data_IF_206654027302
#
_entry.id   IF_206654027302
#
_cell.length_a   1.000
_cell.length_b   1.000
_cell.length_c   1.000
_cell.angle_alpha   90.00
_cell.angle_beta   90.00
_cell.angle_gamma   90.00
#
_symmetry.space_group_name_H-M   'P 1'
#
loop_
_entity.id
_entity.type
_entity.pdbx_description
1 polymer ?
#
# COMPACT_ATOMS: atom_id res chain seq x y z
N UNK A 1 24.40 30.43 -5.55
CA UNK A 1 24.13 29.37 -5.12
C UNK A 1 22.91 28.77 -4.78
N UNK A 2 22.35 27.70 -6.16
CA UNK A 2 21.23 27.65 -6.31
C UNK A 2 20.03 27.51 -5.24
N UNK A 3 19.10 28.54 -5.90
CA UNK A 3 17.79 28.18 -5.42
C UNK A 3 17.17 26.74 -6.27
N UNK A 4 17.67 25.44 -5.36
CA UNK A 4 17.12 24.18 -5.62
C UNK A 4 15.57 24.03 -5.58
N UNK A 5 14.91 24.64 -6.00
CA UNK A 5 12.81 24.03 -6.00
C UNK A 5 12.46 23.28 -5.31
N UNK A 6 11.89 24.28 -4.46
CA UNK A 6 10.66 23.96 -3.54
C UNK A 6 9.83 23.24 -3.76
N UNK A 7 9.18 22.94 -5.02
CA UNK A 7 8.18 22.31 -5.26
C UNK A 7 8.54 20.77 -5.93
N UNK A 8 9.47 20.34 -6.02
CA UNK A 8 9.90 19.24 -5.88
C UNK A 8 10.05 18.00 -4.99
N UNK A 9 10.59 19.08 -3.78
CA UNK A 9 10.88 17.85 -2.43
C UNK A 9 9.25 17.52 -1.86
N UNK A 10 8.03 18.47 -2.23
CA UNK A 10 6.74 18.31 -1.87
C UNK A 10 6.24 16.95 -2.00
N UNK A 11 6.57 17.25 -3.78
CA UNK A 11 5.74 15.76 -4.10
C UNK A 11 6.46 14.46 -4.04
N UNK A 12 7.71 14.67 -3.55
CA UNK A 12 8.56 13.33 -3.35
C UNK A 12 8.40 13.02 -2.19
N UNK A 13 7.57 13.73 -0.56
CA UNK A 13 7.48 13.33 0.42
C UNK A 13 6.26 13.19 0.46
N UNK A 14 5.39 13.91 -0.61
CA UNK A 14 3.76 13.19 -0.68
C UNK A 14 3.52 11.66 -1.27
N UNK A 15 4.16 11.40 -2.08
CA UNK A 15 4.82 10.04 -2.51
C UNK A 15 5.17 9.41 -1.61
N UNK A 16 6.49 9.44 -1.31
CA UNK A 16 6.63 8.19 -0.01
C UNK A 16 5.56 8.30 0.87
N UNK A 17 4.88 9.57 1.94
CA UNK A 17 4.08 9.23 2.48
C UNK A 17 3.15 8.32 2.14
N UNK A 18 2.49 8.15 0.56
CA UNK A 18 1.51 7.36 0.32
C UNK A 18 2.15 6.26 -0.25
N UNK A 19 3.09 5.70 -0.05
CA UNK A 19 3.64 4.46 -0.20
C UNK A 19 3.88 3.50 0.88
N UNK A 20 4.10 4.63 1.99
CA UNK A 20 4.30 3.96 3.39
C UNK A 20 3.06 3.38 3.84
N UNK A 21 1.57 4.73 3.31
CA UNK A 21 0.46 4.05 4.07
C UNK A 21 -0.01 3.47 3.39
N UNK A 22 -0.20 2.63 2.03
CA UNK A 22 -0.16 1.60 1.28
C UNK A 22 0.60 0.14 1.57
N UNK A 23 1.66 0.43 1.98
CA UNK A 23 2.57 -0.82 3.20
C UNK A 23 1.72 -0.99 4.05
N UNK A 24 1.34 -0.26 4.59
CA UNK A 24 1.01 -0.72 6.24
C UNK A 24 -0.39 -1.30 6.16
N UNK A 25 -1.15 -0.56 5.78
CA UNK A 25 -2.59 -0.70 5.14
C UNK A 25 -2.71 -2.61 4.88
N UNK A 26 -1.62 -2.71 3.85
CA UNK A 26 -2.02 -3.58 2.73
C UNK A 26 -1.70 -4.81 3.94
N UNK A 27 -0.15 -4.87 4.78
CA UNK A 27 0.01 -5.71 5.38
C UNK A 27 -1.09 -6.45 7.20
N UNK A 28 -1.95 -4.96 7.16
CA UNK A 28 -2.42 -4.76 7.97
C UNK A 28 -3.78 -6.07 8.12
N UNK A 29 -4.32 -5.66 6.43
CA UNK A 29 -5.25 -6.50 5.96
C UNK A 29 -4.79 -7.71 5.50
N UNK A 30 -3.42 -8.14 4.99
CA UNK A 30 -3.29 -9.89 5.20
C UNK A 30 -3.49 -10.21 6.34
N UNK A 31 -2.86 -9.59 7.41
CA UNK A 31 -2.70 -10.05 9.21
C UNK A 31 -4.28 -10.36 9.65
N UNK A 32 -5.17 -9.63 9.02
CA UNK A 32 -6.52 -9.76 9.75
C UNK A 32 -7.25 -10.96 8.86
N UNK A 33 -7.01 -11.01 7.24
CA UNK A 33 -7.36 -11.92 6.99
C UNK A 33 -7.14 -13.63 6.71
N UNK A 34 -5.23 -13.74 6.67
CA UNK A 34 -4.48 -14.84 6.72
C UNK A 34 -4.16 -14.94 8.23
N UNK A 35 -3.77 -14.39 9.03
CA UNK A 35 -3.27 -14.34 10.58
C UNK A 35 -1.81 -13.39 10.05
N UNK A 36 -1.10 -13.06 11.15
CA UNK A 36 0.31 -12.30 11.80
C UNK A 36 1.46 -12.98 10.82
N UNK A 37 1.39 -14.52 9.98
CA UNK A 37 2.62 -14.62 9.57
C UNK A 37 2.40 -14.18 7.65
N UNK A 38 1.40 -13.71 7.81
CA UNK A 38 1.52 -13.44 6.50
C UNK A 38 1.79 -11.76 6.05
N UNK A 39 2.65 -10.98 5.42
CA UNK A 39 3.57 -10.21 5.37
C UNK A 39 3.77 -9.45 3.97
N UNK A 40 4.21 -8.59 3.37
CA UNK A 40 4.79 -7.89 2.49
C UNK A 40 5.90 -7.69 2.82
N UNK A 41 7.22 -7.58 2.50
CA UNK A 41 8.34 -7.24 3.33
C UNK A 41 8.22 -5.95 2.29
N UNK A 42 9.02 -4.60 2.82
CA UNK A 42 9.56 -3.61 2.76
C UNK A 42 9.92 -3.32 1.40
N UNK A 43 11.21 -4.29 1.02
CA UNK A 43 11.69 -3.89 -0.39
C UNK A 43 10.98 -3.50 -1.73
N UNK A 44 9.84 -4.56 -1.38
CA UNK A 44 9.26 -4.27 -2.56
C UNK A 44 8.31 -2.44 -2.58
N UNK A 45 8.46 -1.88 -1.75
CA UNK A 45 8.03 -0.48 -1.74
C UNK A 45 9.76 0.36 -1.28
N UNK A 46 10.75 0.20 -0.76
CA UNK A 46 11.69 1.34 -0.66
C UNK A 46 12.51 1.12 -1.66
N UNK A 47 12.33 0.30 -2.93
CA UNK A 47 12.70 1.20 -4.26
C UNK A 47 12.55 2.64 -5.06
N UNK A 48 13.76 3.62 -4.84
CA UNK A 48 13.92 4.73 -5.38
C UNK A 48 12.60 5.02 -6.73
N UNK A 49 12.79 4.04 -7.59
CA UNK A 49 11.77 4.47 -8.55
C UNK A 49 10.29 4.27 -8.50
N UNK A 50 9.91 4.29 -7.04
CA UNK A 50 8.15 4.03 -6.61
C UNK A 50 7.93 6.08 -6.57
N UNK A 51 8.46 6.88 -6.65
CA UNK A 51 8.10 8.49 -6.79
C UNK A 51 7.07 8.16 -7.65
N UNK A 52 6.58 7.43 -8.62
CA UNK A 52 5.62 7.73 -9.67
C UNK A 52 5.03 6.43 -9.55
N UNK A 53 3.36 6.75 -9.28
CA UNK A 53 2.41 5.99 -9.70
C UNK A 53 2.20 4.44 -10.66
N UNK A 54 3.10 4.96 -11.71
CA UNK A 54 2.95 4.35 -13.07
C UNK A 54 4.11 2.99 -11.92
N UNK A 55 5.08 3.24 -11.62
CA UNK A 55 6.14 2.58 -11.04
C UNK A 55 5.31 1.88 -10.29
N UNK A 56 4.66 2.30 -9.12
CA UNK A 56 4.07 1.42 -8.07
C UNK A 56 2.93 0.78 -8.96
N UNK A 57 2.45 1.07 -9.61
CA UNK A 57 1.56 0.15 -10.31
C UNK A 57 1.98 -0.94 -11.07
N UNK A 58 3.48 -0.89 -11.56
CA UNK A 58 4.15 -1.78 -11.73
C UNK A 58 4.87 -3.06 -10.83
N UNK A 59 5.06 -2.33 -10.56
CA UNK A 59 5.96 -3.41 -8.65
C UNK A 59 4.56 -4.37 -8.25
N UNK A 60 3.43 -3.45 -8.43
CA UNK A 60 2.23 -4.00 -8.00
C UNK A 60 1.92 -5.07 -8.51
N UNK A 61 1.93 -5.04 -10.10
CA UNK A 61 1.32 -6.09 -11.10
C UNK A 61 2.36 -7.54 -11.07
N UNK A 62 3.96 -7.01 -10.73
CA UNK A 62 4.81 -8.16 -11.27
C UNK A 62 5.17 -8.60 -10.25
N UNK A 63 4.74 -8.18 -8.66
CA UNK A 63 5.68 -8.64 -7.52
C UNK A 63 4.30 -8.65 -6.53
N UNK A 64 3.61 -7.81 -6.25
CA UNK A 64 2.56 -7.74 -5.14
C UNK A 64 1.51 -8.56 -5.46
N UNK A 65 0.63 -8.26 -6.83
CA UNK A 65 -0.34 -9.28 -7.06
C UNK A 65 0.14 -10.91 -7.35
N UNK A 66 0.91 -11.24 -7.95
CA UNK A 66 1.41 -12.73 -7.74
C UNK A 66 1.48 -13.49 -6.14
N UNK A 67 2.18 -12.34 -5.45
CA UNK A 67 2.44 -12.82 -4.11
C UNK A 67 1.19 -13.13 -3.16
N UNK A 68 0.16 -11.77 -3.31
CA UNK A 68 -1.32 -12.20 -3.35
C UNK A 68 -2.01 -13.37 -3.47
N UNK A 69 -1.84 -13.78 -5.01
CA UNK A 69 -2.57 -14.69 -5.60
C UNK A 69 -1.56 -16.27 -4.75
N UNK A 70 -0.42 -16.13 -4.60
CA UNK A 70 0.14 -17.43 -3.67
C UNK A 70 -0.71 -17.40 -2.51
N UNK A 71 -0.76 -16.21 -1.71
CA UNK A 71 -1.47 -16.17 -0.14
C UNK A 71 -3.10 -16.50 -0.73
N UNK A 72 -3.55 -16.17 -1.44
CA UNK A 72 -5.12 -16.41 -1.57
C UNK A 72 -5.22 -17.49 -1.96
N UNK A 73 -4.63 -18.97 -2.31
CA UNK A 73 -4.50 -19.70 -3.49
C UNK A 73 -5.58 -21.29 -2.95
N UNK A 74 -5.61 -20.75 -1.23
CA UNK A 74 -6.23 -21.49 -0.69
C UNK A 74 -7.50 -21.01 -0.23
N UNK A 75 -8.02 -20.44 -0.51
CA UNK A 75 -8.88 -18.94 0.30
C UNK A 75 -10.16 -19.78 -0.95
N UNK A 76 -11.83 -20.21 -0.46
CA UNK A 76 -12.31 -20.34 -1.41
C UNK A 76 -13.02 -19.19 -2.32
N UNK A 77 -12.83 -17.89 -1.91
CA UNK A 77 -13.44 -16.52 -1.86
C UNK A 77 -11.60 -15.73 -2.80
N UNK A 78 -10.75 -16.59 -2.93
CA UNK A 78 -9.85 -15.64 -3.36
C UNK A 78 -9.94 -14.29 -4.45
N UNK A 79 -10.97 -14.55 -5.31
CA UNK A 79 -11.17 -13.52 -6.50
C UNK A 79 -11.71 -12.51 -6.09
N UNK A 80 -12.29 -12.62 -4.81
CA UNK A 80 -13.11 -11.61 -3.72
C UNK A 80 -11.89 -11.08 -3.45
N UNK A 81 -11.11 -11.40 -2.39
CA UNK A 81 -10.30 -10.84 -1.90
C UNK A 81 -9.18 -10.00 -2.86
N UNK A 82 -8.98 -10.72 -3.84
CA UNK A 82 -7.64 -10.08 -4.75
C UNK A 82 -8.38 -8.59 -5.11
N UNK A 83 -9.55 -8.94 -5.16
CA UNK A 83 -10.44 -7.18 -5.46
C UNK A 83 -10.33 -6.69 -4.60
N UNK A 84 -10.53 -7.16 -3.14
CA UNK A 84 -10.54 -6.12 -1.53
C UNK A 84 -9.00 -5.61 -1.45
N UNK A 85 -8.10 -6.40 -2.27
CA UNK A 85 -6.86 -6.42 -2.03
C UNK A 85 -6.07 -4.99 -3.75
N UNK A 86 -6.72 -4.62 -4.15
CA UNK A 86 -6.27 -3.82 -5.32
C UNK A 86 -5.59 -2.91 -4.96
N UNK A 87 -4.72 -2.33 -5.65
CA UNK A 87 -4.53 -0.83 -5.28
C UNK A 87 -4.79 0.05 -5.11
N UNK A 88 -6.11 0.65 -6.52
CA UNK A 88 -6.93 1.59 -6.31
C UNK A 88 -7.87 1.40 -4.89
N UNK A 89 -8.20 0.28 -4.76
CA UNK A 89 -9.14 0.20 -3.12
C UNK A 89 -8.46 0.33 -2.35
N UNK A 90 -7.03 0.11 -2.26
CA UNK A 90 -6.16 0.22 -0.65
C UNK A 90 -6.23 1.90 -0.76
N UNK A 91 -5.84 2.35 -1.99
CA UNK A 91 -5.55 4.13 -2.01
C UNK A 91 -6.66 4.71 -1.75
N UNK A 92 -7.88 4.45 -2.24
CA UNK A 92 -9.37 5.48 -2.42
C UNK A 92 -9.93 5.13 -0.75
N UNK A 93 -9.11 4.41 0.29
CA UNK A 93 -9.54 4.56 1.35
C UNK A 93 -9.42 5.76 2.45
N UNK A 94 -9.36 6.69 1.87
CA UNK A 94 -8.73 8.22 2.48
C UNK A 94 -10.39 8.48 3.37
N UNK A 95 -11.30 7.89 3.15
CA UNK A 95 -12.41 7.77 3.91
C UNK A 95 -12.92 7.48 5.28
N UNK A 96 -11.79 6.35 5.63
CA UNK A 96 -11.93 5.63 7.00
C UNK A 96 -10.71 6.39 8.09
N UNK A 97 -10.39 7.25 7.69
CA UNK A 97 -9.70 8.46 9.14
C UNK A 97 -10.75 9.14 9.09
N UNK A 98 -11.48 9.07 10.05
CA UNK A 98 -12.11 10.30 10.72
C UNK A 98 -13.09 9.73 12.30
N UNK A 99 -12.22 8.05 12.61
CA UNK A 99 -12.78 7.64 14.00
C UNK A 99 -11.79 7.54 14.85
N UNK A 100 -10.41 8.50 14.65
CA UNK A 100 -10.02 8.32 15.99
C UNK A 100 -9.50 9.79 16.57
N UNK A 101 -10.59 10.47 16.70
CA UNK A 101 -11.43 12.05 17.73
C UNK A 101 -12.62 11.60 18.39
N UNK A 102 -12.59 10.49 19.11
CA UNK A 102 -13.66 10.19 20.34
C UNK A 102 -13.95 9.17 21.39
N UNK A 103 -12.36 9.58 22.06
CA UNK A 103 -12.55 8.53 22.87
C UNK A 103 -11.16 8.91 23.50
N UNK A 104 -10.55 9.75 24.28
CA UNK A 104 -10.90 9.43 26.27
C UNK A 104 -10.75 10.80 26.94
N UNK A 105 -11.87 11.50 27.61
CA UNK A 105 -11.53 12.46 28.51
C UNK A 105 -10.94 12.19 30.20
#
# INVERSE_FOLDING_TARGET
MGAHDAPEYAAEEQSRNNVLKLFVKLNEKLQHYLGENFQVGHSYFMSADLNSEENLKRVWRRAILPLLEEYFHNSRDADKLLSEFSLDTLLQDESASSIVAADEL
#
